data_IF_309152100636
#
_entry.id   IF_309152100636
#
_cell.length_a   1.000
_cell.length_b   1.000
_cell.length_c   1.000
_cell.angle_alpha   90.00
_cell.angle_beta   90.00
_cell.angle_gamma   90.00
#
_symmetry.space_group_name_H-M   'P 1'
#
loop_
_entity.id
_entity.type
_entity.pdbx_description
1 polymer ?
#
# COMPACT_ATOMS: atom_id res chain seq x y z
N UNK A 1 -4.49 0.37 0.03
CA UNK A 1 -3.88 1.19 0.90
C UNK A 1 -4.32 2.27 0.92
N UNK A 2 -3.48 2.93 2.51
CA UNK A 2 -4.17 3.99 2.40
C UNK A 2 -3.99 5.36 1.96
N UNK A 3 -5.62 6.55 0.95
CA UNK A 3 -5.14 7.13 0.30
C UNK A 3 -4.50 7.16 -0.86
N UNK A 4 -4.49 6.27 -1.96
CA UNK A 4 -3.97 5.82 -3.00
C UNK A 4 -5.25 6.11 -3.96
N UNK A 5 -5.47 7.07 -4.83
CA UNK A 5 -6.54 7.21 -5.72
C UNK A 5 -6.08 7.64 -7.02
N UNK A 6 -6.83 7.47 -8.14
CA UNK A 6 -5.98 8.18 -9.42
C UNK A 6 -5.28 9.68 -9.34
N UNK A 7 -4.43 9.89 -10.39
CA UNK A 7 -3.32 11.08 -10.22
C UNK A 7 -4.37 12.20 -10.30
N UNK A 8 -5.03 11.82 -11.50
CA UNK A 8 -6.26 12.72 -12.46
C UNK A 8 -7.68 12.83 -11.57
N UNK A 9 -8.27 13.86 -10.97
CA UNK A 9 -9.53 13.98 -10.90
C UNK A 9 -10.70 13.90 -12.32
N UNK A 10 -9.93 14.34 -13.40
CA UNK A 10 -11.11 13.74 -14.47
C UNK A 10 -11.16 12.82 -15.31
N UNK A 11 -9.79 12.46 -14.83
CA UNK A 11 -10.12 10.36 -15.64
C UNK A 11 -10.71 9.70 -14.46
N UNK A 12 -10.66 10.27 -13.05
CA UNK A 12 -11.61 9.27 -11.85
C UNK A 12 -12.72 9.69 -12.07
N UNK A 13 -13.29 10.97 -12.49
CA UNK A 13 -14.97 11.13 -12.87
C UNK A 13 -15.19 10.30 -13.99
N UNK A 14 -14.73 10.00 -15.20
CA UNK A 14 -15.00 9.15 -16.26
C UNK A 14 -14.71 8.27 -16.66
N UNK A 15 -13.31 7.65 -15.70
CA UNK A 15 -12.99 5.74 -15.75
C UNK A 15 -14.40 4.81 -15.52
N UNK A 16 -13.72 3.84 -16.68
CA UNK A 16 -14.66 2.66 -16.93
C UNK A 16 -14.23 1.57 -16.85
N UNK A 17 -12.77 1.44 -16.51
CA UNK A 17 -11.66 0.67 -16.04
C UNK A 17 -12.57 -0.07 -14.64
N UNK A 18 -13.15 -1.62 -15.29
CA UNK A 18 -13.04 -2.79 -14.07
C UNK A 18 -11.89 -2.66 -12.96
N UNK A 19 -10.71 -2.70 -13.25
CA UNK A 19 -9.36 -2.76 -12.23
C UNK A 19 -8.34 -2.03 -12.65
N UNK A 20 -8.22 -1.02 -11.56
CA UNK A 20 -6.90 -0.19 -11.56
C UNK A 20 -5.57 -0.80 -11.97
N UNK A 21 -5.62 -1.86 -11.72
CA UNK A 21 -4.17 -3.25 -11.18
C UNK A 21 -4.37 -4.45 -12.48
N UNK A 22 -5.36 -4.63 -13.18
CA UNK A 22 -5.28 -5.45 -14.16
C UNK A 22 -5.10 -4.79 -15.54
N UNK A 23 -4.95 -6.00 -16.61
CA UNK A 23 -3.44 -6.69 -16.68
C UNK A 23 -2.48 -6.03 -16.32
N UNK A 24 -2.24 -4.80 -15.71
CA UNK A 24 -1.13 -4.14 -15.48
C UNK A 24 -1.82 -2.47 -14.76
N UNK A 25 -0.71 -1.87 -13.88
CA UNK A 25 -1.09 -0.74 -13.39
C UNK A 25 -1.66 0.12 -13.91
N UNK A 26 -2.85 0.96 -13.94
CA UNK A 26 -3.05 2.12 -14.72
C UNK A 26 -2.55 3.04 -14.39
N UNK A 27 -1.74 4.04 -15.78
CA UNK A 27 -0.89 4.59 -15.60
C UNK A 27 -1.39 6.09 -14.91
N UNK A 28 -2.65 6.21 -14.55
CA UNK A 28 -3.32 7.58 -13.57
C UNK A 28 -2.87 7.08 -12.18
N UNK A 29 -3.30 5.48 -11.97
CA UNK A 29 -3.19 5.08 -10.56
C UNK A 29 -1.79 5.93 -9.70
N UNK A 30 -2.00 6.04 -8.73
CA UNK A 30 -0.90 6.72 -7.75
C UNK A 30 -0.70 5.36 -6.98
N UNK A 31 0.93 5.14 -6.57
CA UNK A 31 1.07 4.00 -6.12
C UNK A 31 2.77 4.80 -5.44
N UNK A 32 2.08 6.67 -4.78
CA UNK A 32 3.14 6.99 -3.88
C UNK A 32 2.38 6.45 -2.35
N UNK A 33 3.27 5.26 -1.52
CA UNK A 33 2.92 5.22 -0.58
C UNK A 33 3.01 6.06 0.95
N UNK A 34 3.45 7.18 0.40
CA UNK A 34 3.84 8.20 1.46
C UNK A 34 2.66 8.79 2.72
N UNK A 35 1.40 8.54 2.30
CA UNK A 35 0.54 8.49 3.47
C UNK A 35 0.24 7.21 4.20
N UNK A 36 0.83 6.28 3.78
CA UNK A 36 0.48 5.08 4.37
C UNK A 36 2.00 5.01 5.55
N UNK A 37 2.81 5.20 4.54
CA UNK A 37 4.00 5.25 5.44
C UNK A 37 4.28 6.08 7.01
N UNK A 38 3.19 7.54 6.21
CA UNK A 38 3.53 8.39 7.53
C UNK A 38 2.46 8.06 8.62
N UNK A 39 1.00 7.50 8.21
CA UNK A 39 0.37 7.01 9.57
C UNK A 39 0.61 5.63 9.94
N UNK A 40 1.79 4.91 9.82
CA UNK A 40 2.35 3.53 10.26
C UNK A 40 3.64 4.65 11.85
N UNK A 41 3.82 5.41 10.77
CA UNK A 41 5.25 5.99 11.69
C UNK A 41 4.16 7.11 13.33
N UNK A 42 2.97 7.80 13.08
CA UNK A 42 2.42 8.75 13.84
C UNK A 42 1.69 7.25 14.37
N UNK A 43 1.32 6.09 13.87
CA UNK A 43 0.86 5.06 15.18
C UNK A 43 1.97 4.76 15.72
N UNK A 44 2.88 4.53 15.58
CA UNK A 44 4.13 3.88 16.26
C UNK A 44 4.38 4.55 17.72
N UNK A 45 4.26 6.13 17.41
CA UNK A 45 4.45 7.14 18.39
C UNK A 45 3.88 7.30 19.44
N UNK A 46 2.37 6.65 18.77
CA UNK A 46 1.28 6.93 20.22
C UNK A 46 2.04 6.70 21.61
N UNK A 47 1.75 6.86 22.62
CA UNK A 47 2.13 6.32 24.42
C UNK A 47 1.57 5.38 24.46
N UNK A 48 2.09 4.53 25.19
CA UNK A 48 1.17 2.82 24.94
C UNK A 48 1.33 2.02 23.71
N UNK A 49 1.74 2.52 23.05
CA UNK A 49 1.78 1.52 22.00
C UNK A 49 3.30 0.79 21.48
N UNK A 50 3.18 -0.32 21.89
CA UNK A 50 4.54 -1.39 21.64
C UNK A 50 5.09 -1.91 20.11
N UNK A 51 3.61 -2.14 19.88
CA UNK A 51 4.44 -2.70 18.13
C UNK A 51 2.97 -2.43 17.34
N UNK A 52 2.64 -2.57 16.41
CA UNK A 52 2.00 -2.41 15.17
C UNK A 52 2.22 -3.40 14.40
N UNK A 53 1.33 -4.37 13.80
CA UNK A 53 1.94 -5.63 12.86
C UNK A 53 0.76 -5.18 11.86
N UNK A 54 0.82 -5.06 10.57
CA UNK A 54 -0.13 -5.64 9.51
C UNK A 54 -0.39 -6.81 9.37
N UNK A 55 -1.65 -7.32 9.39
CA UNK A 55 -1.77 -8.32 8.98
C UNK A 55 -2.43 -9.02 7.97
N UNK A 56 -3.33 -7.59 6.95
CA UNK A 56 -3.67 -8.00 6.22
C UNK A 56 -4.12 -6.65 5.63
N UNK A 57 -4.26 -6.41 3.98
CA UNK A 57 -4.67 -5.32 2.86
C UNK A 57 -3.55 -4.47 2.53
N UNK A 58 -2.37 -5.58 1.94
CA UNK A 58 -1.02 -5.49 1.19
C UNK A 58 -1.55 -6.38 -0.05
N UNK A 59 -1.83 -5.25 -1.04
CA UNK A 59 -1.87 -5.54 -2.27
C UNK A 59 -0.33 -5.06 -2.73
N UNK A 60 -0.23 -6.80 -3.23
CA UNK A 60 1.65 -7.15 -3.75
C UNK A 60 1.89 -6.21 -5.10
N UNK A 61 0.81 -6.10 -5.74
CA UNK A 61 1.18 -5.68 -7.02
C UNK A 61 1.74 -4.20 -7.08
N UNK A 62 0.60 -3.38 -6.13
CA UNK A 62 0.86 -1.99 -5.90
C UNK A 62 1.79 -1.88 -4.95
N UNK A 63 2.34 -2.32 -3.76
CA UNK A 63 3.70 -2.66 -2.68
C UNK A 63 4.53 -2.69 -3.27
N UNK A 64 4.69 -3.48 -3.81
CA UNK A 64 6.28 -3.33 -5.04
C UNK A 64 7.13 -2.08 -5.38
N UNK A 65 5.68 -1.25 -6.18
CA UNK A 65 5.93 -0.14 -6.57
C UNK A 65 6.96 1.17 -5.56
N UNK A 66 6.69 0.90 -4.11
CA UNK A 66 7.23 1.80 -3.62
C UNK A 66 8.44 1.14 -2.69
N UNK A 67 9.65 1.17 -3.13
CA UNK A 67 10.41 0.60 -2.35
C UNK A 67 10.33 0.64 -0.59
N UNK A 68 10.13 1.93 -0.09
CA UNK A 68 10.20 2.97 0.92
C UNK A 68 9.26 2.39 1.56
N UNK A 69 7.84 2.00 0.96
CA UNK A 69 7.00 0.89 1.69
C UNK A 69 6.87 -0.13 2.29
N UNK A 70 7.81 -0.79 1.69
CA UNK A 70 8.02 -2.36 2.01
C UNK A 70 9.28 -2.28 2.47
N UNK A 71 10.56 -1.15 3.00
CA UNK A 71 11.15 -1.34 3.86
C UNK A 71 10.82 -0.91 5.30
N UNK A 72 9.94 0.46 5.24
CA UNK A 72 8.63 0.17 6.70
C UNK A 72 8.21 -0.70 7.05
N UNK A 73 7.15 -1.43 6.03
CA UNK A 73 6.79 -2.45 6.36
C UNK A 73 7.58 -3.80 7.20
N UNK A 74 8.52 -4.32 6.17
CA UNK A 74 9.15 -5.37 7.30
C UNK A 74 10.33 -5.09 7.99
N UNK A 75 10.81 -3.78 8.09
CA UNK A 75 11.26 -3.68 9.10
C UNK A 75 10.64 -3.54 10.12
N UNK A 76 9.50 -3.04 10.54
CA UNK A 76 8.74 -2.66 11.81
C UNK A 76 7.61 -3.26 11.79
N UNK A 77 6.54 -3.57 10.97
CA UNK A 77 4.89 -3.93 11.01
C UNK A 77 4.84 -5.62 10.64
N UNK A 78 6.02 -6.63 10.78
CA UNK A 78 6.18 -7.89 10.60
C UNK A 78 6.20 -8.57 11.75
N UNK A 79 5.59 -9.75 11.83
CA UNK A 79 6.18 -10.57 13.13
C UNK A 79 7.59 -11.18 12.71
N UNK A 80 7.74 -11.11 12.03
CA UNK A 80 9.66 -11.59 11.51
C UNK A 80 9.83 -11.81 10.31
N UNK A 81 8.98 -12.52 9.64
CA UNK A 81 8.88 -13.25 7.44
C UNK A 81 7.86 -12.16 6.97
N UNK A 82 7.93 -11.30 6.11
CA UNK A 82 6.67 -10.56 4.86
C UNK A 82 6.38 -11.92 4.32
N UNK A 83 5.56 -12.85 4.45
CA UNK A 83 5.17 -13.59 3.37
C UNK A 83 4.11 -13.00 2.28
N UNK A 84 4.56 -13.67 1.22
CA UNK A 84 3.51 -13.25 0.13
C UNK A 84 3.07 -14.41 -0.19
N UNK A 85 1.53 -14.87 0.13
CA UNK A 85 1.02 -16.24 -0.52
C UNK A 85 1.07 -15.54 -1.95
N UNK A 86 1.16 -16.96 -3.35
CA UNK A 86 0.72 -16.75 -4.60
C UNK A 86 -0.57 -16.12 -5.23
N UNK A 87 -0.61 -15.24 -5.16
CA UNK A 87 -1.96 -14.93 -5.85
C UNK A 87 -2.03 -15.88 -7.30
N UNK A 88 -3.49 -16.21 -6.57
CA UNK A 88 -3.76 -16.83 -8.16
C UNK A 88 -3.82 -16.46 -9.23
N UNK A 89 -3.15 -16.74 -10.12
CA UNK A 89 -3.19 -16.23 -11.81
C UNK A 89 -4.27 -16.95 -12.68
#
# INVERSE_FOLDING_TARGET
>A
MYMLRCKSPRAEQTCRRLSCVYPDICPHMDTDHTPTINLYRRARELKGIKKILIASGVRYDIAVEDPRYIKELASHHVGGYLKIAPEHY
#
